data_IF_161303711997
#
_entry.id   IF_161303711997
#
_cell.length_a   1.000
_cell.length_b   1.000
_cell.length_c   1.000
_cell.angle_alpha   90.00
_cell.angle_beta   90.00
_cell.angle_gamma   90.00
#
_symmetry.space_group_name_H-M   'P 1'
#
loop_
_entity.id
_entity.type
_entity.pdbx_description
1 polymer ?
#
# COMPACT_ATOMS: atom_id res chain seq x y z
N UNK A 1 -13.76 2.42 -17.83
CA UNK A 1 -13.96 2.39 -16.26
C UNK A 1 -12.45 2.69 -16.46
N UNK A 2 -11.94 3.82 -15.40
CA UNK A 2 -10.42 3.33 -15.31
C UNK A 2 -10.24 3.33 -13.80
N UNK A 3 -10.57 1.82 -13.37
CA UNK A 3 -9.89 1.64 -12.23
C UNK A 3 -8.51 1.72 -12.41
N UNK A 4 -8.21 3.01 -11.77
CA UNK A 4 -6.75 2.72 -10.94
C UNK A 4 -5.81 0.97 -10.83
N UNK A 5 -4.85 1.22 -11.23
CA UNK A 5 -4.21 -0.06 -10.74
C UNK A 5 -3.52 -0.12 -9.67
N UNK A 6 -3.20 -1.01 -9.42
CA UNK A 6 -2.40 -1.62 -7.82
C UNK A 6 -1.28 -1.00 -7.84
N UNK A 7 -0.84 -0.75 -9.18
CA UNK A 7 1.19 -0.55 -9.10
C UNK A 7 0.49 1.61 -9.37
N UNK A 8 -0.27 1.49 -9.31
CA UNK A 8 -0.21 3.13 -9.53
C UNK A 8 -0.69 3.85 -7.51
N UNK A 9 -1.66 2.68 -7.35
CA UNK A 9 -1.44 2.89 -5.65
C UNK A 9 -0.37 3.21 -4.79
N UNK A 10 0.78 2.19 -5.33
CA UNK A 10 1.97 1.71 -4.72
C UNK A 10 2.78 3.54 -5.14
N UNK A 11 2.56 3.91 -6.70
CA UNK A 11 3.27 5.00 -6.93
C UNK A 11 3.21 6.31 -6.02
N UNK A 12 1.69 6.44 -5.53
CA UNK A 12 0.68 7.22 -4.55
C UNK A 12 1.74 7.14 -3.38
N UNK A 13 1.31 6.08 -2.72
CA UNK A 13 1.99 5.83 -1.49
C UNK A 13 3.60 6.66 -1.32
N UNK A 14 4.07 5.95 -2.49
CA UNK A 14 5.62 6.86 -2.59
C UNK A 14 5.61 8.35 -2.57
N UNK A 15 4.87 8.66 -3.44
CA UNK A 15 4.63 10.15 -3.42
C UNK A 15 4.44 11.16 -2.06
N UNK A 16 3.04 10.15 -1.25
CA UNK A 16 2.68 11.09 -0.10
C UNK A 16 3.53 10.75 0.92
N UNK A 17 4.52 9.69 0.71
CA UNK A 17 5.72 9.49 1.77
C UNK A 17 6.68 10.53 1.45
N UNK A 18 6.87 10.74 0.47
CA UNK A 18 8.12 11.88 -0.05
C UNK A 18 7.73 13.08 0.25
N UNK A 19 6.31 13.78 -0.08
CA UNK A 19 5.82 14.70 0.99
C UNK A 19 5.93 14.92 1.81
N UNK A 20 6.05 13.90 3.01
CA UNK A 20 6.67 14.12 4.62
C UNK A 20 7.99 14.09 5.06
N UNK A 21 8.81 13.62 3.69
CA UNK A 21 10.67 13.15 3.95
C UNK A 21 11.18 14.42 3.57
N UNK A 22 10.17 14.66 2.30
CA UNK A 22 11.27 15.89 1.61
C UNK A 22 11.84 15.40 0.72
N UNK A 23 12.16 13.91 0.43
CA UNK A 23 13.34 12.63 -0.64
C UNK A 23 12.34 12.12 -0.40
N UNK A 24 12.85 11.29 -1.76
CA UNK A 24 12.10 9.99 -2.03
C UNK A 24 12.41 8.81 -1.24
N UNK A 25 11.41 8.06 -0.61
CA UNK A 25 11.15 7.39 0.16
C UNK A 25 12.25 5.96 -0.32
N UNK A 26 12.16 6.15 -1.73
CA UNK A 26 13.02 4.80 -1.67
C UNK A 26 14.34 5.35 -2.97
N UNK A 27 15.23 5.34 -2.78
CA UNK A 27 16.33 6.29 -3.61
C UNK A 27 17.19 5.21 -4.71
N UNK A 28 16.48 4.69 -5.33
CA UNK A 28 17.92 3.80 -6.30
C UNK A 28 18.12 4.15 -7.85
N UNK A 29 18.86 4.39 -7.92
CA UNK A 29 19.73 4.36 -9.30
C UNK A 29 19.52 3.43 -10.47
N UNK A 30 19.26 2.13 -10.09
CA UNK A 30 19.51 1.35 -10.86
C UNK A 30 17.85 0.30 -10.35
N UNK A 31 17.44 -0.42 -11.80
CA UNK A 31 16.24 -1.00 -10.88
C UNK A 31 16.73 -2.01 -9.71
N UNK A 32 17.78 -3.01 -9.88
CA UNK A 32 18.23 -3.48 -8.80
C UNK A 32 18.36 -2.53 -7.44
N UNK A 33 19.06 -1.66 -7.20
CA UNK A 33 19.11 -0.81 -6.12
C UNK A 33 17.85 -0.40 -5.72
N UNK A 34 16.86 0.06 -6.77
CA UNK A 34 15.51 0.29 -6.18
C UNK A 34 15.16 -0.55 -5.10
N UNK A 35 15.24 -2.02 -5.61
CA UNK A 35 14.70 -3.26 -5.26
C UNK A 35 15.35 -3.36 -3.69
N UNK A 36 16.97 -2.72 -3.43
CA UNK A 36 17.50 -2.87 -2.28
C UNK A 36 17.28 -1.89 -1.64
N UNK A 37 16.81 -1.04 -1.91
CA UNK A 37 15.97 0.50 -1.35
C UNK A 37 14.74 0.02 -0.37
N UNK A 38 14.02 -0.82 -1.33
CA UNK A 38 12.74 -1.14 -1.19
C UNK A 38 12.47 -2.06 0.32
N UNK A 39 13.75 -2.81 0.10
CA UNK A 39 13.94 -4.03 1.18
C UNK A 39 14.50 -3.39 2.53
N UNK A 40 14.85 -2.76 2.67
CA UNK A 40 15.83 -1.70 3.67
C UNK A 40 14.36 -1.31 4.33
N UNK A 41 13.29 -0.85 4.06
CA UNK A 41 12.07 -0.28 5.00
C UNK A 41 10.70 -1.76 4.94
N UNK A 42 11.03 -1.94 3.97
CA UNK A 42 9.73 -3.31 4.01
C UNK A 42 10.30 -4.52 4.63
N UNK A 43 11.28 -5.05 4.41
CA UNK A 43 12.10 -6.31 4.79
C UNK A 43 12.12 -6.93 3.75
N UNK A 44 12.70 -8.52 3.92
CA UNK A 44 12.90 -9.14 2.64
C UNK A 44 11.51 -10.29 2.34
N UNK A 45 11.26 -9.43 1.03
CA UNK A 45 9.55 -10.37 0.82
C UNK A 45 9.79 -12.11 0.83
N UNK A 46 8.44 -12.11 1.51
CA UNK A 46 8.27 -13.67 1.34
C UNK A 46 8.07 -14.28 0.63
N UNK A 47 8.12 -15.78 0.58
CA UNK A 47 8.15 -16.79 -1.18
C UNK A 47 6.76 -16.31 -1.42
N UNK A 48 5.33 -16.09 -0.86
CA UNK A 48 4.11 -15.79 -0.91
C UNK A 48 3.76 -14.39 -1.92
N UNK A 49 4.80 -13.58 -1.09
CA UNK A 49 4.94 -11.90 -1.93
C UNK A 49 5.52 -12.03 -3.27
N UNK A 50 6.66 -13.10 -3.09
CA UNK A 50 7.38 -12.86 -4.33
C UNK A 50 6.42 -13.53 -5.44
N UNK A 51 5.71 -14.44 -4.80
CA UNK A 51 4.86 -15.16 -6.12
C UNK A 51 3.92 -14.56 -6.36
N UNK A 52 3.27 -13.58 -5.70
CA UNK A 52 1.72 -12.79 -6.07
C UNK A 52 2.68 -11.61 -6.56
N UNK A 53 3.86 -11.23 -6.77
CA UNK A 53 4.52 -10.20 -7.91
C UNK A 53 4.55 -10.27 -8.87
N UNK A 54 5.31 -11.67 -9.02
CA UNK A 54 5.88 -12.42 -10.08
C UNK A 54 6.02 -13.93 -10.27
N UNK A 55 5.00 -14.30 -10.56
CA UNK A 55 4.92 -15.96 -10.66
C UNK A 55 6.21 -16.93 -10.97
N UNK A 56 6.73 -16.08 -11.87
CA UNK A 56 7.96 -16.64 -12.78
C UNK A 56 9.04 -16.39 -12.45
N UNK A 57 9.17 -15.55 -11.14
CA UNK A 57 10.53 -15.26 -10.52
C UNK A 57 10.81 -16.52 -9.55
N UNK A 58 12.10 -16.87 -9.99
CA UNK A 58 12.80 -18.09 -9.28
C UNK A 58 13.40 -17.34 -8.02
N UNK A 59 12.76 -17.78 -6.66
CA UNK A 59 13.76 -17.13 -5.34
C UNK A 59 15.18 -17.60 -5.14
N UNK A 60 15.46 -16.95 -4.90
CA UNK A 60 17.19 -16.85 -4.81
C UNK A 60 16.78 -16.51 -2.95
N UNK A 61 17.23 -17.05 -2.13
CA UNK A 61 17.47 -17.27 -0.67
C UNK A 61 18.52 -15.83 0.03
N UNK A 62 17.45 -14.77 -0.16
CA UNK A 62 17.64 -13.58 0.04
C UNK A 62 17.78 -13.84 1.72
N UNK A 63 19.05 -13.03 2.30
CA UNK A 63 18.95 -13.32 3.72
C UNK A 63 18.00 -12.20 4.43
N UNK A 64 17.51 -12.53 5.67
CA UNK A 64 16.27 -12.43 6.46
C UNK A 64 16.75 -10.89 7.09
N UNK A 65 15.97 -9.57 6.22
CA UNK A 65 16.12 -8.60 6.97
C UNK A 65 14.80 -8.39 7.37
N UNK A 66 14.45 -7.74 8.82
CA UNK A 66 13.50 -7.47 9.26
C UNK A 66 13.28 -6.01 8.89
N UNK A 67 11.57 -5.72 8.53
CA UNK A 67 10.92 -4.63 8.76
C UNK A 67 10.99 -3.71 9.42
N UNK A 68 11.41 -1.99 9.00
CA UNK A 68 11.34 -1.47 10.19
C UNK A 68 9.76 -0.97 10.31
N UNK A 69 9.51 -0.63 11.31
CA UNK A 69 8.54 -0.13 11.74
C UNK A 69 7.66 1.20 10.63
N UNK A 70 6.79 1.44 10.58
CA UNK A 70 6.34 3.00 9.98
C UNK A 70 6.57 3.74 10.78
N UNK A 71 6.45 3.92 11.81
CA UNK A 71 6.68 5.08 12.90
C UNK A 71 8.26 5.40 12.64
N UNK A 72 9.06 4.35 13.08
CA UNK A 72 10.27 4.32 12.33
C UNK A 72 11.03 5.01 11.09
N UNK A 73 10.11 4.87 10.12
CA UNK A 73 10.62 5.38 8.78
C UNK A 73 10.53 6.89 8.81
N UNK A 74 9.42 7.45 9.45
CA UNK A 74 8.72 8.68 9.75
C UNK A 74 10.05 9.63 11.02
N UNK A 75 10.42 8.87 12.46
CA UNK A 75 10.97 8.89 13.37
C UNK A 75 11.80 10.52 13.08
N UNK A 76 11.62 11.61 13.90
CA UNK A 76 12.04 12.87 13.73
C UNK A 76 11.67 13.80 12.90
N UNK A 77 10.63 13.24 11.95
CA UNK A 77 10.11 14.07 11.06
C UNK A 77 8.91 15.13 11.45
N UNK A 78 9.06 16.10 11.19
CA UNK A 78 7.93 17.32 12.26
C UNK A 78 7.76 18.42 10.86
N UNK A 79 6.84 18.86 10.72
CA UNK A 79 6.08 20.10 10.30
C UNK A 79 5.29 21.11 11.07
N UNK A 80 6.14 22.27 11.45
CA UNK A 80 5.37 23.15 12.57
C UNK A 80 4.74 22.67 13.61
N UNK A 81 6.11 22.07 14.40
CA UNK A 81 6.61 21.28 15.46
C UNK A 81 5.14 20.00 15.98
N UNK A 82 4.57 19.67 14.23
CA UNK A 82 3.97 18.59 14.09
C UNK A 82 4.43 17.31 13.89
N UNK A 83 4.60 15.89 14.37
CA UNK A 83 5.11 14.96 13.72
C UNK A 83 3.96 14.24 12.50
N UNK A 84 4.49 13.22 11.75
CA UNK A 84 3.43 12.64 10.65
C UNK A 84 2.40 12.12 11.36
N UNK A 85 0.87 12.35 11.29
CA UNK A 85 -0.27 12.00 11.77
C UNK A 85 -0.02 10.58 11.33
N UNK A 86 -0.58 9.78 12.52
CA UNK A 86 -0.77 8.04 12.94
C UNK A 86 -1.93 7.50 11.77
N UNK A 87 -2.48 8.38 11.28
CA UNK A 87 -3.75 8.18 10.18
C UNK A 87 -3.25 7.99 8.39
N UNK A 88 -2.24 8.41 8.66
CA UNK A 88 -1.02 8.92 7.46
C UNK A 88 0.11 7.66 7.46
N UNK A 89 0.70 7.39 8.34
CA UNK A 89 1.26 6.48 8.51
C UNK A 89 0.44 5.09 8.59
N UNK A 90 -0.93 4.49 8.69
CA UNK A 90 -1.30 3.53 8.33
C UNK A 90 -2.12 3.58 7.31
N UNK A 91 -2.35 4.56 6.78
CA UNK A 91 -2.39 4.52 5.28
C UNK A 91 -1.70 4.30 4.36
N UNK A 92 0.02 4.89 4.48
CA UNK A 92 0.87 4.35 3.69
C UNK A 92 1.41 2.86 3.68
N UNK A 93 1.14 2.46 4.86
CA UNK A 93 1.58 0.98 5.54
C UNK A 93 0.90 0.18 4.33
N UNK A 94 -0.71 0.48 3.98
CA UNK A 94 -1.52 -0.19 3.46
C UNK A 94 -1.24 -0.05 1.92
N UNK A 95 -0.65 1.10 1.63
CA UNK A 95 -0.66 1.25 0.02
C UNK A 95 1.26 0.90 -0.67
N UNK A 96 1.85 0.73 0.49
CA UNK A 96 3.28 0.29 0.30
C UNK A 96 3.57 -1.23 1.08
N UNK A 97 3.16 -2.47 0.27
CA UNK A 97 2.64 -3.72 0.34
C UNK A 97 3.45 -4.28 -0.85
N UNK A 98 3.76 -5.06 -0.77
CA UNK A 98 4.90 -6.36 -1.82
C UNK A 98 3.34 -6.98 -2.84
N UNK A 99 2.74 -7.46 -2.06
CA UNK A 99 1.51 -8.40 -2.45
C UNK A 99 0.38 -7.18 -3.32
N UNK A 100 0.25 -7.33 -4.84
CA UNK A 100 -0.35 -5.85 -5.48
C UNK A 100 -2.00 -6.27 -4.56
N UNK A 101 -2.35 -7.06 -4.93
CA UNK A 101 -3.92 -7.28 -4.64
C UNK A 101 -4.39 -6.95 -3.14
N UNK A 102 -3.34 -7.37 -1.87
CA UNK A 102 -3.92 -6.64 -0.71
C UNK A 102 -3.84 -5.19 -0.47
N UNK A 103 -3.38 -4.18 -1.16
CA UNK A 103 -3.57 -3.15 -1.60
C UNK A 103 -4.34 -2.16 -1.37
N UNK A 104 -4.50 -1.16 -0.84
CA UNK A 104 -5.96 -0.48 -0.84
C UNK A 104 -6.74 0.10 -2.23
N UNK A 105 -7.76 0.04 -2.68
CA UNK A 105 -8.59 0.71 -3.81
C UNK A 105 -8.71 1.59 -3.61
N UNK A 106 -8.35 2.66 -4.77
CA UNK A 106 -9.04 4.25 -4.84
C UNK A 106 -9.82 4.26 -3.86
N UNK A 107 -10.70 3.68 -3.97
CA UNK A 107 -11.97 4.42 -3.07
C UNK A 107 -11.85 3.99 -1.88
N UNK A 108 -11.65 2.78 -1.10
CA UNK A 108 -10.86 1.96 0.32
C UNK A 108 -9.88 2.95 0.42
N UNK A 109 -9.03 3.66 0.35
CA UNK A 109 -8.28 4.96 0.47
C UNK A 109 -9.25 6.21 0.73
N UNK A 110 -9.91 6.92 -0.44
CA UNK A 110 -10.45 7.85 0.07
C UNK A 110 -11.76 7.76 1.25
N UNK A 111 -11.96 6.60 2.05
CA UNK A 111 -12.61 6.42 2.93
C UNK A 111 -12.07 6.07 4.35
N UNK A 112 -10.21 6.27 3.95
CA UNK A 112 -9.48 6.23 4.99
C UNK A 112 -9.74 6.90 6.07
N UNK A 113 -9.34 6.94 7.47
CA UNK A 113 -9.96 8.14 8.14
C UNK A 113 -8.59 9.71 7.92
N UNK A 114 -7.68 9.26 7.52
CA UNK A 114 -6.76 9.98 7.06
C UNK A 114 -7.15 11.20 6.35
N UNK A 115 -8.62 11.09 5.67
CA UNK A 115 -9.16 12.11 5.09
C UNK A 115 -10.42 12.51 5.67
N UNK A 116 -10.48 12.26 6.97
CA UNK A 116 -11.94 12.82 7.98
C UNK A 116 -11.96 14.42 7.73
N UNK A 117 -10.59 15.12 8.16
CA UNK A 117 -10.81 16.44 8.03
C UNK A 117 -11.36 17.41 6.70
N UNK A 118 -11.03 16.63 5.62
CA UNK A 118 -11.31 16.76 4.18
C UNK A 118 -12.70 17.09 4.13
N UNK A 119 -13.39 16.29 5.51
CA UNK A 119 -14.48 15.90 4.82
C UNK A 119 -15.40 16.89 5.84
N UNK A 120 -15.56 17.62 7.12
CA UNK A 120 -15.32 18.98 7.70
C UNK A 120 -15.95 19.58 7.45
N UNK A 121 -17.53 19.84 7.52
CA UNK A 121 -18.38 21.47 7.50
C UNK A 121 -17.30 22.46 7.31
N UNK A 122 -16.20 22.86 8.31
CA UNK A 122 -15.74 23.59 8.83
C UNK A 122 -14.43 23.79 7.93
N UNK A 123 -14.11 22.83 6.83
CA UNK A 123 -12.98 23.61 6.02
C UNK A 123 -13.78 24.26 4.84
N UNK A 124 -12.99 25.64 5.04
CA UNK A 124 -13.47 26.58 4.52
C UNK A 124 -12.37 26.61 3.08
N UNK A 125 -11.64 25.89 2.50
CA UNK A 125 -10.51 25.60 1.92
C UNK A 125 -10.70 24.49 1.09
N UNK A 126 -10.69 24.55 -0.36
CA UNK A 126 -10.03 23.70 -1.42
C UNK A 126 -10.79 23.47 -2.88
N UNK A 127 -10.50 22.85 -4.02
CA UNK A 127 -11.03 22.63 -4.80
C UNK A 127 -12.35 22.34 -4.65
N UNK A 128 -13.31 21.78 -5.46
CA UNK A 128 -14.59 21.18 -5.43
C UNK A 128 -14.44 19.30 -5.34
N UNK A 129 -14.66 18.74 -3.97
CA UNK A 129 -13.62 17.89 -3.58
C UNK A 129 -14.82 15.93 -3.88
N UNK A 130 -16.03 16.31 -3.85
CA UNK A 130 -17.23 15.66 -3.32
C UNK A 130 -18.16 16.03 -5.35
N UNK A 131 -17.43 16.48 -6.09
CA UNK A 131 -18.15 16.16 -7.64
C UNK A 131 -18.23 14.99 -7.90
N UNK A 132 -18.25 14.17 -7.48
CA UNK A 132 -18.05 12.47 -7.71
C UNK A 132 -19.60 12.13 -9.37
N UNK A 133 -18.58 11.93 -10.25
CA UNK A 133 -19.62 11.42 -11.16
C UNK A 133 -20.25 10.11 -10.99
N UNK A 134 -21.82 9.47 -11.83
CA UNK A 134 -22.63 8.61 -12.04
C UNK A 134 -21.35 7.86 -11.55
N UNK A 135 -20.95 6.97 -11.94
CA UNK A 135 -20.41 6.08 -12.17
C UNK A 135 -19.02 5.92 -10.92
N UNK A 136 -18.60 6.89 -10.59
CA UNK A 136 -18.01 6.89 -8.97
C UNK A 136 -18.40 6.76 -8.17
N UNK A 137 -19.89 6.98 -7.89
CA UNK A 137 -21.15 6.76 -7.24
C UNK A 137 -20.79 5.14 -6.94
N UNK A 138 -21.46 4.99 -8.36
CA UNK A 138 -22.54 3.15 -8.24
C UNK A 138 -20.88 2.27 -7.70
N UNK A 139 -19.69 2.85 -8.27
CA UNK A 139 -18.48 2.27 -7.62
C UNK A 139 -18.56 2.51 -6.23
N UNK A 140 -18.40 2.98 -5.60
CA UNK A 140 -18.28 3.57 -4.13
C UNK A 140 -19.42 2.53 -3.19
N UNK A 141 -20.61 2.51 -3.95
CA UNK A 141 -21.67 2.27 -3.48
C UNK A 141 -21.51 0.26 -3.43
N UNK A 142 -21.13 -0.20 -4.46
CA UNK A 142 -20.56 -1.21 -4.30
C UNK A 142 -19.88 -2.06 -3.51
N UNK A 143 -18.69 -1.19 -2.90
CA UNK A 143 -17.86 -1.09 -2.10
C UNK A 143 -18.32 -0.95 -0.50
N UNK A 144 -19.45 -0.08 -0.72
CA UNK A 144 -20.17 0.19 0.78
C UNK A 144 -19.38 1.14 1.50
N UNK A 145 -18.79 1.93 0.42
CA UNK A 145 -17.71 3.35 1.33
C UNK A 145 -18.48 4.55 0.58
N UNK A 146 -19.28 4.71 0.19
CA UNK A 146 -19.99 5.92 -0.29
C UNK A 146 -20.37 6.94 1.06
N UNK A 147 -21.14 6.12 1.56
CA UNK A 147 -21.40 7.07 3.41
C UNK A 147 -20.27 7.62 4.33
N UNK A 148 -19.28 7.09 3.27
CA UNK A 148 -17.56 7.11 4.04
C UNK A 148 -16.89 8.68 3.48
N UNK A 149 -17.02 8.47 2.61
CA UNK A 149 -16.68 9.08 1.59
C UNK A 149 -17.23 10.55 0.87
N UNK A 150 -18.68 10.39 1.28
CA UNK A 150 -19.31 11.50 0.95
C UNK A 150 -20.14 12.09 2.23
N UNK A 151 -19.79 13.77 2.76
CA UNK A 151 -20.77 14.16 3.55
C UNK A 151 -21.72 14.21 3.59
N UNK A 152 -22.81 14.28 5.12
CA UNK A 152 -23.95 14.49 4.63
C UNK A 152 -25.20 14.79 3.99
N UNK A 153 -24.33 16.13 3.61
CA UNK A 153 -24.53 17.66 2.97
C UNK A 153 -24.97 17.31 1.56
N UNK A 154 -24.10 16.24 1.21
CA UNK A 154 -24.69 15.39 -0.36
C UNK A 154 -25.42 14.54 -0.47
N UNK A 155 -25.57 14.14 0.13
CA UNK A 155 -26.69 12.21 0.19
C UNK A 155 -27.78 12.61 -0.38
N UNK A 156 -28.49 13.89 -0.48
CA UNK A 156 -29.61 14.65 -1.11
C UNK A 156 -29.05 14.45 -2.41
N UNK A 157 -28.39 14.95 -2.80
CA UNK A 157 -28.05 15.23 -4.11
C UNK A 157 -27.61 13.54 -5.02
N UNK A 158 -27.20 12.47 -4.30
CA UNK A 158 -26.78 11.71 -5.27
C UNK A 158 -28.38 10.60 -4.80
N UNK A 159 -29.30 11.02 -3.99
CA UNK A 159 -30.40 9.89 -3.70
C UNK A 159 -29.60 8.80 -2.61
N UNK A 160 -28.99 9.20 -1.67
CA UNK A 160 -28.53 8.23 -0.71
C UNK A 160 -29.55 8.48 0.79
N UNK A 161 -30.22 7.43 1.12
CA UNK A 161 -31.14 7.66 2.19
C UNK A 161 -30.48 7.33 3.56
N UNK A 162 -30.51 8.73 4.50
CA UNK A 162 -30.04 8.41 6.07
C UNK A 162 -30.81 7.78 6.63
N UNK A 163 -30.23 6.81 7.13
CA UNK A 163 -30.35 5.35 8.13
C UNK A 163 -31.27 5.97 9.10
N UNK A 164 -32.79 6.40 8.99
CA UNK A 164 -33.11 6.57 10.86
C UNK A 164 -33.15 5.19 11.19
N UNK A 165 -32.78 5.15 12.39
CA UNK A 165 -32.74 4.08 13.32
C UNK A 165 -33.52 2.69 13.39
N UNK A 166 -33.19 1.30 12.66
CA UNK A 166 -33.81 0.32 13.22
C UNK A 166 -32.99 -0.83 14.02
N UNK A 167 -33.49 -0.59 14.86
CA UNK A 167 -32.97 -1.80 15.95
C UNK A 167 -33.48 -3.44 15.33
N UNK A 168 -32.31 -4.02 15.90
CA UNK A 168 -32.72 -5.55 15.56
C UNK A 168 -33.22 -6.53 14.27
N UNK A 169 -31.65 -7.44 14.39
CA UNK A 169 -32.34 -8.75 13.25
C UNK A 169 -31.45 -9.70 12.80
N UNK A 170 -30.72 -10.36 13.83
CA UNK A 170 -29.88 -11.42 13.65
C UNK A 170 -30.30 -12.15 11.81
N UNK A 171 -29.49 -12.97 11.36
CA UNK A 171 -29.44 -13.84 9.73
C UNK A 171 -28.39 -13.83 9.22
N UNK A 172 -27.12 -14.43 9.48
CA UNK A 172 -27.02 -15.62 9.17
C UNK A 172 -26.41 -15.48 7.63
N UNK A 173 -25.01 -16.23 7.44
CA UNK A 173 -24.30 -16.76 6.84
C UNK A 173 -24.64 -17.39 5.66
N UNK A 174 -25.01 -17.42 3.92
CA UNK A 174 -25.26 -18.63 3.22
C UNK A 174 -23.90 -17.95 2.02
N UNK A 175 -23.36 -19.39 2.22
CA UNK A 175 -22.11 -20.07 1.32
C UNK A 175 -23.07 -20.13 -0.31
N UNK A 176 -22.49 -19.66 -1.58
CA UNK A 176 -23.20 -20.49 -2.73
C UNK A 176 -22.13 -20.47 -3.66
N UNK A 177 -21.24 -21.89 -4.02
CA UNK A 177 -21.03 -22.17 -4.81
C UNK A 177 -21.50 -21.58 -6.12
N UNK A 178 -21.45 -22.06 -7.01
CA UNK A 178 -21.41 -21.90 -8.81
C UNK A 178 -20.12 -21.14 -9.78
N UNK A 179 -19.33 -21.85 -10.04
CA UNK A 179 -19.50 -23.10 -11.29
C UNK A 179 -18.81 -21.96 -12.68
N UNK A 180 -18.24 -22.15 -13.72
CA UNK A 180 -17.60 -21.52 -14.34
C UNK A 180 -18.37 -21.66 -16.08
N UNK A 181 -18.50 -20.72 -16.25
CA UNK A 181 -18.44 -20.86 -18.13
C UNK A 181 -17.18 -20.08 -18.93
N UNK A 182 -16.91 -20.53 -19.88
CA UNK A 182 -15.47 -20.26 -21.09
C UNK A 182 -15.78 -18.97 -21.94
N UNK A 183 -14.46 -18.70 -22.62
CA UNK A 183 -13.78 -18.33 -23.46
C UNK A 183 -13.65 -16.90 -24.23
N UNK A 184 -12.44 -16.50 -24.41
CA UNK A 184 -12.59 -15.15 -25.25
C UNK A 184 -11.08 -14.66 -25.31
N UNK A 185 -10.44 -15.15 -26.29
CA UNK A 185 -9.20 -15.06 -26.34
C UNK A 185 -8.57 -13.00 -27.27
N UNK A 186 -8.03 -12.49 -26.54
CA UNK A 186 -7.19 -11.47 -27.05
C UNK A 186 -5.75 -11.87 -26.35
N UNK A 187 -4.97 -12.06 -27.35
CA UNK A 187 -3.44 -12.25 -27.57
C UNK A 187 -2.84 -10.76 -27.61
N UNK A 188 -1.96 -10.47 -26.60
CA UNK A 188 -1.34 -9.11 -26.29
C UNK A 188 0.08 -9.48 -26.39
N UNK A 189 0.87 -9.42 -27.34
CA UNK A 189 2.68 -9.72 -27.44
C UNK A 189 3.28 -8.96 -26.82
N UNK A 190 3.46 -8.60 -25.31
CA UNK A 190 4.77 -7.60 -24.51
C UNK A 190 5.62 -7.80 -25.30
N UNK A 191 6.69 -6.71 -25.64
CA UNK A 191 8.07 -6.91 -26.22
C UNK A 191 8.83 -6.72 -24.85
N UNK A 192 9.28 -8.15 -24.51
CA UNK A 192 10.36 -8.52 -23.72
C UNK A 192 11.82 -7.53 -24.12
N UNK A 193 12.17 -7.05 -23.17
CA UNK A 193 13.67 -6.04 -22.79
C UNK A 193 14.60 -7.74 -23.09
N UNK A 194 15.60 -8.06 -23.93
CA UNK A 194 16.47 -9.36 -23.85
C UNK A 194 17.70 -9.05 -22.71
N UNK A 195 17.43 -9.13 -21.71
CA UNK A 195 19.28 -9.16 -21.04
C UNK A 195 19.41 -10.93 -20.92
N UNK A 196 20.34 -10.78 -21.47
CA UNK A 196 21.25 -12.20 -21.37
C UNK A 196 21.39 -12.26 -20.63
N UNK A 197 21.07 -14.14 -19.80
CA UNK A 197 21.31 -14.55 -18.48
C UNK A 197 22.79 -14.52 -17.96
N UNK A 198 24.00 -14.34 -18.43
CA UNK A 198 24.85 -14.00 -17.44
C UNK A 198 24.64 -12.62 -16.66
N UNK A 199 23.86 -11.68 -17.38
CA UNK A 199 23.38 -10.02 -16.88
C UNK A 199 22.63 -10.95 -15.46
N UNK A 200 21.68 -11.10 -15.29
CA UNK A 200 20.87 -11.46 -14.74
C UNK A 200 21.55 -12.30 -13.29
N UNK A 201 22.18 -13.28 -13.26
CA UNK A 201 23.23 -13.68 -12.27
C UNK A 201 23.64 -12.77 -11.74
N UNK A 202 24.56 -11.79 -11.77
CA UNK A 202 25.01 -10.88 -11.44
C UNK A 202 24.40 -9.70 -11.02
N UNK A 203 23.18 -9.35 -11.75
CA UNK A 203 22.16 -8.14 -10.84
C UNK A 203 21.68 -9.07 -9.35
N UNK A 204 21.29 -10.64 -9.37
CA UNK A 204 20.80 -11.22 -8.18
C UNK A 204 22.25 -11.26 -7.21
N UNK A 205 23.39 -11.62 -7.50
CA UNK A 205 24.31 -11.52 -6.96
C UNK A 205 24.28 -10.45 -6.15
N UNK A 206 24.59 -9.27 -6.89
CA UNK A 206 24.58 -7.89 -6.30
C UNK A 206 23.58 -7.26 -5.29
N UNK A 207 22.34 -7.82 -5.47
CA UNK A 207 21.16 -7.39 -4.19
C UNK A 207 21.29 -8.52 -3.17
N UNK A 208 21.94 -10.05 -3.51
CA UNK A 208 21.69 -10.97 -2.03
C UNK A 208 22.70 -9.91 -1.66
N UNK A 209 24.12 -9.69 -1.94
CA UNK A 209 25.27 -9.02 -1.41
C UNK A 209 24.63 -7.36 -0.15
N UNK A 210 23.68 -7.02 -0.99
CA UNK A 210 23.55 -5.73 -0.46
C UNK A 210 22.45 -6.10 0.75
N UNK A 211 21.60 -6.97 0.58
CA UNK A 211 20.53 -7.23 1.42
C UNK A 211 21.37 -8.38 2.83
N UNK A 212 22.72 -8.81 2.71
CA UNK A 212 23.00 -8.90 3.79
C UNK A 212 23.58 -8.03 4.49
N UNK A 213 24.34 -7.00 3.75
CA UNK A 213 24.93 -5.87 4.60
C UNK A 213 23.68 -5.58 5.11
N UNK A 214 23.02 -5.21 4.57
CA UNK A 214 21.31 -4.18 5.64
C UNK A 214 21.32 -5.03 6.85
N UNK A 215 21.25 -6.23 6.78
CA UNK A 215 20.83 -7.73 7.61
C UNK A 215 21.84 -7.44 8.80
N UNK A 216 23.28 -7.19 8.44
CA UNK A 216 24.17 -7.03 9.49
C UNK A 216 24.20 -6.13 10.07
N UNK A 217 23.92 -4.68 9.49
CA UNK A 217 23.98 -3.32 9.95
C UNK A 217 22.95 -3.50 11.00
N UNK A 218 21.54 -4.24 10.63
CA UNK A 218 20.47 -3.93 11.81
C UNK A 218 20.67 -5.26 13.31
N UNK A 219 21.69 -6.07 12.83
CA UNK A 219 21.76 -6.57 14.00
C UNK A 219 23.06 -6.46 14.45
N UNK A 220 23.66 -5.19 14.69
CA UNK A 220 24.43 -4.59 15.03
C UNK A 220 23.96 -3.71 15.68
N UNK A 221 22.91 -2.73 15.53
CA UNK A 221 22.04 -1.83 16.34
C UNK A 221 21.32 -2.31 17.33
N UNK A 222 20.66 -3.50 17.55
CA UNK A 222 20.26 -3.90 18.60
C UNK A 222 20.88 -3.99 19.55
N UNK A 223 20.91 -3.04 20.81
CA UNK A 223 21.49 -3.82 21.99
C UNK A 223 21.40 -5.03 22.39
N UNK A 224 22.77 -5.85 22.59
CA UNK A 224 22.97 -6.98 23.55
C UNK A 224 22.55 -6.51 24.51
N UNK A 225 21.17 -7.51 25.25
CA UNK A 225 20.92 -7.50 26.48
C UNK A 225 21.49 -8.21 27.24
N UNK A 226 22.11 -7.83 27.39
CA UNK A 226 23.42 -8.31 28.68
C UNK A 226 22.21 -8.66 30.20
N UNK A 227 22.08 -9.90 30.23
CA UNK A 227 21.19 -10.26 31.31
C UNK A 227 22.25 -9.85 32.74
N UNK A 228 21.68 -9.42 33.73
CA UNK A 228 22.04 -8.99 34.81
C UNK A 228 22.24 -10.35 35.35
N UNK A 229 23.52 -11.10 35.55
CA UNK A 229 23.66 -12.59 36.76
C UNK A 229 23.24 -12.25 38.21
N UNK A 230 22.19 -13.01 38.94
CA UNK A 230 21.94 -12.63 39.79
C UNK A 230 22.94 -13.29 40.45
N UNK A 231 23.28 -12.82 41.68
CA UNK A 231 24.25 -13.04 42.87
C UNK A 231 23.36 -13.16 43.73
#
# INVERSE_FOLDING_TARGET
MSVIKKIDVWSVGCVISELFLTTPLFQGERSVDQLVEIIKVLGTPTRREIAAMNPNYTYSNFPTVKPLSWSAVFEGITYDSQVVPNDAIDLLSKFLIFTPSERLTAFDALAHPYFDELRSPDLEFGPNLFNFTQDEIEVASKRKVLHTILPKEYWEQFGIQSNKDTTGGSGSFANSTLSANTNGDVKATAKGSTSTASSVNADQQYVLSRVQEIAEERQLVQPTKSSPQKN
#
